data_IF_242816163854
#
_entry.id   IF_242816163854
#
_cell.length_a   1.000
_cell.length_b   1.000
_cell.length_c   1.000
_cell.angle_alpha   90.00
_cell.angle_beta   90.00
_cell.angle_gamma   90.00
#
_symmetry.space_group_name_H-M   'P 1'
#
loop_
_entity.id
_entity.type
_entity.pdbx_description
1 polymer ?
#
# COMPACT_ATOMS: atom_id res chain seq x y z
N UNK A 1 20.76 -24.24 -9.67
CA UNK A 1 21.05 -23.13 -10.17
C UNK A 1 21.34 -21.88 -9.17
N UNK A 2 22.51 -21.09 -8.75
CA UNK A 2 22.94 -20.27 -7.95
C UNK A 2 22.49 -18.58 -7.88
N UNK A 3 21.93 -18.43 -7.05
CA UNK A 3 20.92 -16.93 -6.84
C UNK A 3 21.80 -15.88 -6.98
N UNK A 4 21.96 -15.40 -7.92
CA UNK A 4 23.16 -13.85 -7.81
C UNK A 4 22.18 -12.59 -8.10
N UNK A 5 21.02 -12.48 -8.49
CA UNK A 5 19.93 -11.46 -8.83
C UNK A 5 19.09 -11.58 -8.28
N UNK A 6 18.79 -10.42 -7.58
CA UNK A 6 17.02 -10.19 -7.30
C UNK A 6 16.62 -9.13 -6.94
N UNK A 7 15.34 -8.97 -7.78
CA UNK A 7 14.59 -7.98 -7.99
C UNK A 7 13.48 -7.56 -7.15
N UNK A 8 13.22 -6.90 -6.85
CA UNK A 8 12.27 -6.36 -5.32
C UNK A 8 11.24 -5.15 -5.71
N UNK A 9 10.13 -5.87 -5.97
CA UNK A 9 9.01 -5.32 -6.92
C UNK A 9 8.82 -3.64 -6.03
N UNK A 10 9.16 -2.85 -5.04
CA UNK A 10 9.06 -1.85 -4.45
C UNK A 10 10.30 -1.13 -4.53
N UNK A 11 10.15 0.74 -4.62
CA UNK A 11 11.10 1.70 -4.23
C UNK A 11 12.11 1.17 -3.31
N UNK A 12 13.31 1.61 -3.79
CA UNK A 12 14.72 1.70 -3.18
C UNK A 12 14.63 2.03 -1.84
N UNK A 13 15.41 1.42 -0.93
CA UNK A 13 15.03 2.03 0.75
C UNK A 13 15.62 3.18 0.51
N UNK A 14 14.91 4.20 1.43
CA UNK A 14 15.53 5.53 1.41
C UNK A 14 16.78 6.03 2.61
N UNK A 15 16.95 4.84 3.54
CA UNK A 15 17.33 4.71 4.64
C UNK A 15 19.01 3.58 3.82
N UNK A 16 19.95 3.83 4.27
CA UNK A 16 21.53 3.55 4.33
C UNK A 16 21.52 2.06 5.62
N UNK A 17 20.49 1.61 5.91
CA UNK A 17 20.44 1.20 7.17
C UNK A 17 19.65 -0.62 6.62
N UNK A 18 19.14 -0.50 5.77
CA UNK A 18 17.77 -1.30 4.98
C UNK A 18 18.69 -2.91 5.39
N UNK A 19 17.79 -3.53 5.85
CA UNK A 19 18.01 -4.94 6.24
C UNK A 19 18.84 -5.82 4.48
N UNK A 20 17.88 -5.28 3.67
CA UNK A 20 18.30 -5.94 2.03
C UNK A 20 19.56 -4.88 1.39
N UNK A 21 20.69 -3.85 2.40
CA UNK A 21 21.92 -3.81 1.55
C UNK A 21 22.51 -5.13 2.81
N UNK A 22 22.23 -5.05 3.85
CA UNK A 22 23.08 -6.42 4.48
C UNK A 22 22.96 -7.43 4.08
N UNK A 23 21.50 -8.15 3.98
CA UNK A 23 21.52 -9.23 2.68
C UNK A 23 21.98 -9.42 1.17
N UNK A 24 22.58 -8.75 0.79
CA UNK A 24 23.28 -7.82 -1.00
C UNK A 24 24.74 -8.34 -0.08
N UNK A 25 25.08 -7.74 0.70
CA UNK A 25 26.98 -7.65 1.06
C UNK A 25 27.18 -9.20 1.99
N UNK A 26 26.06 -9.58 2.62
CA UNK A 26 26.13 -10.89 3.38
C UNK A 26 26.37 -11.97 2.27
N UNK A 27 25.49 -12.14 1.65
CA UNK A 27 25.10 -13.15 0.29
C UNK A 27 25.94 -13.09 -0.76
N UNK A 28 26.32 -12.21 -1.10
CA UNK A 28 27.07 -11.07 -2.39
C UNK A 28 26.04 -11.75 -3.44
N UNK A 29 24.57 -10.90 -3.40
CA UNK A 29 24.16 -11.26 -4.72
C UNK A 29 23.54 -9.65 -5.00
N UNK A 30 23.15 -9.36 -6.18
CA UNK A 30 23.27 -7.75 -6.48
C UNK A 30 21.32 -7.95 -6.03
N UNK A 31 20.93 -7.06 -5.58
CA UNK A 31 19.33 -6.41 -5.45
C UNK A 31 18.82 -5.22 -6.05
N UNK A 32 18.36 -4.98 -7.11
CA UNK A 32 18.05 -4.40 -7.62
C UNK A 32 16.70 -4.05 -7.15
N UNK A 33 15.86 -2.79 -7.43
CA UNK A 33 14.72 -2.76 -6.90
C UNK A 33 14.01 -1.39 -8.02
N UNK A 34 12.43 -2.07 -8.07
CA UNK A 34 11.66 -1.26 -9.17
C UNK A 34 10.21 -1.21 -8.80
N UNK A 35 10.03 -0.29 -8.48
CA UNK A 35 8.32 -0.01 -8.44
C UNK A 35 7.57 -0.34 -9.36
N UNK A 36 6.69 -2.30 -9.22
CA UNK A 36 5.93 -2.44 -10.18
C UNK A 36 4.67 -1.57 -10.81
N UNK A 37 3.89 -0.89 -9.28
CA UNK A 37 2.94 0.03 -9.10
C UNK A 37 3.32 1.04 -8.44
N UNK A 38 2.77 2.11 -8.90
CA UNK A 38 2.74 3.21 -8.21
C UNK A 38 1.20 4.28 -8.16
N UNK A 39 0.62 5.28 -6.92
CA UNK A 39 -0.14 5.27 -7.15
C UNK A 39 -0.26 6.81 -7.51
N UNK A 40 -1.04 6.77 -8.25
CA UNK A 40 -1.36 8.56 -8.92
C UNK A 40 -2.83 9.00 -8.24
N UNK A 41 -2.85 10.44 -8.06
CA UNK A 41 -4.04 11.24 -7.86
C UNK A 41 -4.73 11.31 -8.51
N UNK A 42 -6.04 10.97 -8.70
CA UNK A 42 -7.52 11.38 -9.16
C UNK A 42 -7.09 12.72 -9.94
N UNK A 43 -7.47 13.22 -10.61
CA UNK A 43 -7.69 14.73 -11.27
C UNK A 43 -9.01 14.96 -11.10
N UNK A 44 -8.62 16.67 -10.38
CA UNK A 44 -9.74 17.55 -9.84
C UNK A 44 -11.01 17.66 -10.63
N UNK A 45 -10.58 17.15 -11.41
CA UNK A 45 -11.86 17.21 -12.94
C UNK A 45 -13.03 15.82 -12.96
N UNK A 46 -12.44 14.83 -12.56
CA UNK A 46 -12.90 13.92 -12.28
C UNK A 46 -13.44 13.68 -11.24
N UNK A 47 -12.75 14.29 -9.74
CA UNK A 47 -13.32 13.96 -8.42
C UNK A 47 -14.75 15.44 -8.65
N UNK A 48 -14.55 16.31 -9.37
CA UNK A 48 -15.69 17.31 -9.34
C UNK A 48 -17.19 16.80 -9.68
N UNK A 49 -16.53 15.60 -10.63
CA UNK A 49 -17.53 15.04 -12.05
C UNK A 49 -18.56 13.57 -10.83
N UNK A 50 -17.97 13.57 -9.94
CA UNK A 50 -18.64 13.04 -8.55
C UNK A 50 -19.83 13.80 -7.71
N UNK A 51 -20.04 14.99 -7.53
CA UNK A 51 -20.39 16.14 -7.04
C UNK A 51 -20.51 15.63 -6.11
N UNK A 52 -19.57 15.79 -4.99
CA UNK A 52 -19.74 15.51 -4.02
C UNK A 52 -19.08 17.10 -3.00
N UNK A 53 -20.02 17.65 -2.60
CA UNK A 53 -19.51 18.76 -1.64
C UNK A 53 -19.29 18.45 -0.34
N UNK A 54 -17.61 19.36 -0.37
CA UNK A 54 -16.55 18.81 0.53
C UNK A 54 -17.32 19.56 1.73
N UNK A 55 -18.02 20.69 1.52
CA UNK A 55 -18.56 21.88 2.72
C UNK A 55 -19.89 20.86 3.95
N UNK A 56 -20.13 19.91 3.37
CA UNK A 56 -20.90 19.09 3.68
C UNK A 56 -20.71 18.17 5.17
N UNK A 57 -19.79 17.90 4.79
CA UNK A 57 -18.70 17.27 5.93
C UNK A 57 -17.97 17.57 7.29
N UNK A 58 -18.19 16.84 8.18
CA UNK A 58 -17.72 17.76 9.46
C UNK A 58 -16.26 16.78 10.22
N UNK A 59 -16.13 15.60 9.31
CA UNK A 59 -15.50 14.50 10.30
C UNK A 59 -14.49 13.77 8.86
N UNK A 60 -13.34 13.97 8.64
CA UNK A 60 -12.28 12.49 7.74
C UNK A 60 -12.35 11.68 8.14
N UNK A 61 -12.19 10.21 7.30
CA UNK A 61 -11.74 9.06 8.14
C UNK A 61 -10.43 8.66 7.31
N UNK A 62 -9.21 8.48 7.69
CA UNK A 62 -7.75 8.53 7.08
C UNK A 62 -7.22 7.34 7.20
N UNK A 63 -7.23 6.21 6.30
CA UNK A 63 -6.65 4.95 6.72
C UNK A 63 -5.37 4.95 6.04
N UNK A 64 -4.65 5.92 5.46
CA UNK A 64 -3.48 5.83 4.90
C UNK A 64 -2.69 6.87 4.79
N UNK A 65 -1.67 7.10 4.60
CA UNK A 65 -0.70 8.46 4.40
C UNK A 65 -1.03 9.27 2.62
N UNK A 66 -1.66 8.08 2.14
CA UNK A 66 -2.03 8.49 0.72
C UNK A 66 -3.34 9.48 0.87
N UNK A 67 -4.70 8.87 2.06
CA UNK A 67 -5.60 9.19 2.16
C UNK A 67 -5.39 10.72 2.38
N UNK A 68 -4.12 10.78 3.33
CA UNK A 68 -4.01 12.17 3.96
C UNK A 68 -3.42 12.85 2.91
N UNK A 69 -2.44 12.70 1.96
CA UNK A 69 -1.79 13.62 1.12
C UNK A 69 -2.50 13.57 -0.63
N UNK A 70 -3.60 12.91 -0.19
CA UNK A 70 -4.52 13.29 -1.87
C UNK A 70 -6.14 14.10 -1.64
N UNK A 71 -6.30 13.68 -0.30
CA UNK A 71 -7.72 15.01 0.36
C UNK A 71 -6.94 16.27 0.86
N UNK A 72 -5.39 16.64 1.30
CA UNK A 72 -5.53 18.02 1.21
C UNK A 72 -4.67 18.52 -0.11
N UNK A 73 -4.01 17.78 -0.56
CA UNK A 73 -4.37 17.98 -2.81
C UNK A 73 -5.26 18.38 -3.13
N UNK A 74 -6.63 17.94 -3.16
CA UNK A 74 -7.87 18.26 -3.45
C UNK A 74 -8.28 18.97 -2.86
N UNK A 75 -8.01 19.37 -1.61
CA UNK A 75 -8.57 20.42 -0.95
C UNK A 75 -7.99 21.94 -1.13
N UNK A 76 -6.98 21.69 -1.52
CA UNK A 76 -6.28 22.88 -2.42
C UNK A 76 -6.54 23.25 -3.90
N UNK A 77 -6.36 22.05 -4.96
CA UNK A 77 -7.46 22.27 -5.94
C UNK A 77 -8.45 22.71 -6.05
N UNK A 78 -9.49 22.55 -4.95
CA UNK A 78 -10.45 22.72 -5.66
C UNK A 78 -11.12 24.25 -4.67
N UNK A 79 -10.21 25.12 -3.85
CA UNK A 79 -9.81 25.78 -3.10
C UNK A 79 -10.67 25.81 -2.19
N UNK A 80 -10.80 24.43 -1.50
CA UNK A 80 -11.50 24.51 0.13
C UNK A 80 -11.20 24.35 1.54
N UNK A 81 -11.06 25.19 2.10
CA UNK A 81 -10.68 25.96 3.09
C UNK A 81 -10.76 24.80 4.16
N UNK A 82 -10.33 24.15 4.39
CA UNK A 82 -10.96 23.06 5.44
C UNK A 82 -11.04 23.60 6.85
N UNK A 83 -12.29 23.56 7.19
CA UNK A 83 -12.71 24.30 8.67
C UNK A 83 -11.84 23.70 9.72
N UNK A 84 -11.74 24.55 10.91
CA UNK A 84 -10.69 24.62 11.89
C UNK A 84 -11.44 23.35 12.57
N UNK A 85 -12.85 23.57 12.71
CA UNK A 85 -13.85 22.45 13.39
C UNK A 85 -13.46 20.97 13.07
N UNK A 86 -13.09 21.42 11.88
CA UNK A 86 -12.96 19.64 11.04
C UNK A 86 -12.43 18.87 12.28
N UNK A 87 -12.93 17.38 12.03
CA UNK A 87 -12.47 16.27 13.20
C UNK A 87 -11.81 15.08 12.36
N UNK A 88 -10.86 14.54 12.72
CA UNK A 88 -9.78 13.59 11.95
C UNK A 88 -9.88 12.22 12.54
N UNK A 89 -10.21 11.23 12.03
CA UNK A 89 -10.20 9.78 12.41
C UNK A 89 -8.96 9.27 11.89
N UNK A 90 -7.80 8.58 12.35
CA UNK A 90 -6.97 8.40 11.74
C UNK A 90 -7.05 6.49 12.39
N UNK A 91 -6.48 6.05 11.60
CA UNK A 91 -6.38 4.64 11.61
C UNK A 91 -5.61 3.57 12.46
N UNK A 92 -4.26 4.41 12.37
CA UNK A 92 -3.29 4.91 13.56
C UNK A 92 -2.59 5.65 13.83
N UNK A 93 -1.68 5.34 15.02
CA UNK A 93 -0.77 6.36 15.08
C UNK A 93 0.03 7.11 13.93
N UNK A 94 0.17 6.38 13.23
CA UNK A 94 1.48 6.46 12.11
C UNK A 94 0.70 7.32 11.01
N UNK A 95 -0.65 7.39 10.99
CA UNK A 95 -1.04 7.77 9.83
C UNK A 95 -1.54 9.35 10.76
N UNK A 96 -2.08 9.54 12.42
CA UNK A 96 -2.37 10.98 12.39
C UNK A 96 -0.67 11.62 12.70
N UNK A 97 0.25 10.62 12.72
CA UNK A 97 1.41 11.42 13.00
C UNK A 97 1.74 12.26 11.52
N UNK A 98 1.73 11.61 10.62
CA UNK A 98 1.55 12.09 9.09
C UNK A 98 0.62 13.06 8.72
N UNK A 99 -0.38 12.93 8.96
CA UNK A 99 -1.39 14.80 9.00
C UNK A 99 -0.77 15.77 9.75
N UNK A 100 -0.16 15.88 10.73
CA UNK A 100 0.53 17.02 11.32
C UNK A 100 1.04 17.76 10.32
N UNK A 101 1.67 17.34 9.45
CA UNK A 101 1.91 17.87 7.92
C UNK A 101 1.07 19.06 7.31
N UNK A 102 0.17 19.04 7.55
CA UNK A 102 -0.84 19.57 7.23
C UNK A 102 -2.23 20.34 8.14
N UNK A 103 -2.04 19.60 9.79
CA UNK A 103 -3.01 19.98 10.60
C UNK A 103 -1.99 20.32 11.92
N UNK A 104 -2.17 21.49 12.85
CA UNK A 104 -1.92 21.11 14.16
C UNK A 104 -2.40 20.29 15.31
N UNK A 105 -1.78 19.50 15.67
CA UNK A 105 -2.32 18.06 16.29
C UNK A 105 -3.04 19.03 17.80
N UNK A 106 -4.27 18.51 17.67
CA UNK A 106 -5.27 18.91 18.71
C UNK A 106 -5.84 18.14 19.31
N UNK A 107 -5.91 16.84 20.71
CA UNK A 107 -6.79 16.06 21.18
C UNK A 107 -7.63 15.91 20.48
N UNK A 108 -8.94 17.07 20.81
CA UNK A 108 -9.84 17.15 20.67
C UNK A 108 -10.41 16.96 19.09
N UNK A 109 -9.25 16.91 18.28
CA UNK A 109 -10.11 16.49 16.84
C UNK A 109 -9.26 15.61 16.15
N UNK A 110 -8.45 15.13 16.75
CA UNK A 110 -7.64 13.88 15.91
C UNK A 110 -7.92 12.50 17.11
N UNK A 111 -8.63 12.13 16.27
CA UNK A 111 -9.02 10.17 16.88
C UNK A 111 -8.17 9.41 16.47
N UNK A 112 -7.74 8.41 17.30
CA UNK A 112 -6.55 7.35 16.41
C UNK A 112 -7.12 6.37 16.91
N UNK A 113 -7.26 4.93 15.80
CA UNK A 113 -7.28 3.76 16.06
C UNK A 113 -6.17 3.24 16.80
N UNK A 114 -5.78 1.82 17.13
CA UNK A 114 -4.71 1.42 17.73
C UNK A 114 -4.47 0.74 16.12
N UNK A 115 -4.96 -0.43 15.75
CA UNK A 115 -4.01 -1.05 14.36
C UNK A 115 -5.10 -1.57 13.23
N UNK A 116 -6.48 -1.86 13.83
CA UNK A 116 -7.08 -2.12 12.91
C UNK A 116 -8.82 -1.20 12.71
N UNK A 117 -9.38 -1.55 11.74
CA UNK A 117 -10.65 -1.12 11.32
C UNK A 117 -11.31 -0.62 11.86
N UNK A 118 -11.74 -2.13 12.97
CA UNK A 118 -12.87 -2.02 13.88
C UNK A 118 -12.36 -0.96 15.05
N UNK A 119 -11.34 -1.10 15.66
CA UNK A 119 -10.47 -0.35 16.35
C UNK A 119 -10.92 1.40 16.32
N UNK A 120 -11.05 1.79 15.12
CA UNK A 120 -11.74 3.03 14.22
C UNK A 120 -13.26 3.19 14.70
N UNK A 121 -13.81 2.36 14.18
CA UNK A 121 -15.13 2.54 14.40
C UNK A 121 -15.52 2.25 15.63
N UNK A 122 -14.77 1.99 16.56
CA UNK A 122 -15.53 2.06 18.07
C UNK A 122 -15.57 3.96 18.30
N UNK A 123 -14.49 4.17 18.11
CA UNK A 123 -14.30 6.12 18.13
C UNK A 123 -15.66 6.72 17.41
N UNK A 124 -15.71 6.20 15.79
CA UNK A 124 -16.71 6.77 15.40
C UNK A 124 -18.07 6.76 15.70
N UNK A 125 -18.41 5.60 16.33
CA UNK A 125 -19.54 5.50 16.69
C UNK A 125 -20.21 6.51 17.85
N UNK A 126 -18.60 6.85 18.70
CA UNK A 126 -19.01 7.96 19.36
C UNK A 126 -19.12 9.36 19.21
N UNK A 127 -19.23 9.66 17.44
CA UNK A 127 -19.36 10.67 16.66
C UNK A 127 -20.35 10.48 16.19
N UNK A 128 -21.31 9.85 15.95
CA UNK A 128 -22.52 9.83 14.80
C UNK A 128 -23.00 10.87 14.36
N UNK A 129 -23.41 12.45 14.90
CA UNK A 129 -23.94 13.33 14.54
C UNK A 129 -22.91 13.63 13.21
N UNK A 130 -21.66 13.61 13.28
CA UNK A 130 -20.59 14.01 12.70
C UNK A 130 -21.50 13.43 11.19
N UNK A 131 -20.51 13.97 9.61
CA UNK A 131 -21.08 13.26 8.57
C UNK A 131 -19.22 13.50 8.49
N UNK A 132 -19.00 12.13 7.41
CA UNK A 132 -17.65 11.42 7.36
C UNK A 132 -17.74 11.16 6.09
N UNK A 133 -16.29 11.80 5.69
CA UNK A 133 -15.91 12.02 4.24
C UNK A 133 -14.97 10.66 4.33
N UNK A 134 -14.89 9.60 3.41
CA UNK A 134 -13.77 8.69 3.13
C UNK A 134 -12.92 9.17 1.72
N UNK A 135 -11.78 9.87 2.37
CA UNK A 135 -10.84 9.53 1.12
C UNK A 135 -10.50 8.30 1.09
N UNK A 136 -10.20 7.69 -0.03
CA UNK A 136 -9.34 6.56 -0.38
C UNK A 136 -9.07 6.24 -1.84
N UNK A 137 -8.47 5.08 -2.24
CA UNK A 137 -7.85 4.71 -3.78
C UNK A 137 -9.62 3.92 -4.49
N UNK A 138 -9.59 4.20 -5.18
CA UNK A 138 -9.99 2.82 -6.10
C UNK A 138 -9.86 1.44 -6.26
N UNK A 139 -9.39 0.98 -5.19
CA UNK A 139 -9.15 -0.49 -4.32
C UNK A 139 -9.43 -0.64 -3.25
N UNK A 140 -10.86 -0.08 -2.42
CA UNK A 140 -10.88 -0.40 -1.35
C UNK A 140 -11.25 -1.59 -0.76
N UNK A 141 -10.33 -1.75 0.36
CA UNK A 141 -11.06 -3.11 1.13
C UNK A 141 -12.89 -3.26 1.31
N UNK A 142 -13.44 -4.30 1.20
CA UNK A 142 -14.86 -4.51 1.23
C UNK A 142 -15.29 -4.17 2.22
N UNK A 143 -14.68 -4.51 3.66
CA UNK A 143 -14.57 -4.84 5.17
C UNK A 143 -14.86 -2.94 5.39
N UNK A 144 -14.08 -2.23 4.80
CA UNK A 144 -14.49 -0.97 5.37
C UNK A 144 -15.68 0.00 5.12
N UNK A 145 -16.74 -0.36 3.65
CA UNK A 145 -17.51 0.15 3.95
C UNK A 145 -18.65 -0.70 4.96
N UNK A 146 -18.50 -1.72 5.06
CA UNK A 146 -19.86 -2.74 5.17
C UNK A 146 -19.35 -2.62 7.11
N UNK A 147 -18.50 -2.08 7.40
CA UNK A 147 -18.37 -1.93 9.04
C UNK A 147 -18.75 -0.11 9.08
N UNK A 148 -18.59 1.03 7.94
CA UNK A 148 -19.46 2.07 8.21
C UNK A 148 -20.60 1.81 8.24
N UNK A 149 -21.05 0.97 7.08
CA UNK A 149 -22.55 0.69 6.62
C UNK A 149 -23.87 0.32 7.99
N UNK A 150 -23.18 -0.41 8.86
CA UNK A 150 -23.28 -1.36 9.96
C UNK A 150 -23.61 -0.21 11.23
N UNK A 151 -22.97 1.19 11.24
CA UNK A 151 -22.75 1.52 12.39
C UNK A 151 -23.83 3.14 12.02
N UNK A 152 -24.85 2.93 11.05
CA UNK A 152 -25.75 3.74 10.88
C UNK A 152 -25.02 5.27 10.65
N UNK A 153 -24.26 5.57 10.68
CA UNK A 153 -23.76 6.95 10.05
C UNK A 153 -23.55 7.68 9.19
N UNK A 154 -23.89 9.00 8.89
CA UNK A 154 -23.58 9.90 7.81
C UNK A 154 -22.67 9.44 7.11
N UNK A 155 -22.51 9.24 6.01
CA UNK A 155 -20.65 8.83 5.79
C UNK A 155 -20.71 9.06 4.03
N UNK A 156 -19.46 9.42 3.24
CA UNK A 156 -19.59 9.20 2.04
C UNK A 156 -17.86 8.71 1.56
N UNK A 157 -18.17 8.09 0.29
CA UNK A 157 -16.50 7.74 -0.66
C UNK A 157 -16.11 8.71 -1.16
N UNK A 158 -14.93 8.99 -1.40
CA UNK A 158 -14.42 9.72 -2.51
C UNK A 158 -13.22 9.18 -3.15
N UNK A 159 -13.37 8.62 -3.85
CA UNK A 159 -11.90 8.06 -4.33
C UNK A 159 -10.72 9.62 -5.16
N UNK A 160 -9.76 9.59 -4.15
CA UNK A 160 -8.46 10.90 -4.48
C UNK A 160 -8.09 10.53 -5.11
N UNK A 161 -7.21 8.75 -5.32
CA UNK A 161 -6.09 8.25 -6.06
C UNK A 161 -6.39 7.03 -6.45
N UNK A 162 -5.26 6.08 -7.13
CA UNK A 162 -5.48 4.79 -7.91
C UNK A 162 -4.42 4.36 -7.99
N UNK A 163 -4.38 2.71 -7.34
CA UNK A 163 -2.84 2.23 -8.18
C UNK A 163 -2.32 1.95 -9.17
N UNK A 164 -1.98 2.59 -10.10
CA UNK A 164 -1.21 1.76 -11.34
C UNK A 164 -0.24 1.34 -11.55
N UNK A 165 -0.38 0.52 -12.91
CA UNK A 165 0.89 -0.26 -13.06
C UNK A 165 2.00 0.37 -13.45
N UNK A 166 3.08 0.38 -13.43
CA UNK A 166 4.41 1.35 -13.70
C UNK A 166 4.92 0.65 -14.89
N UNK A 167 4.90 1.25 -15.74
CA UNK A 167 6.18 1.22 -17.23
C UNK A 167 7.42 0.06 -16.49
N UNK A 168 7.80 -1.07 -17.35
CA UNK A 168 8.82 -1.76 -17.07
C UNK A 168 9.08 -2.24 -17.88
N UNK A 169 9.15 -1.42 -19.19
CA UNK A 169 9.86 -1.80 -20.90
C UNK A 169 11.32 -1.36 -20.95
N UNK A 170 11.67 -1.34 -19.66
CA UNK A 170 13.37 -0.98 -19.33
C UNK A 170 13.66 -2.93 -19.08
N UNK A 171 12.84 -3.67 -18.51
CA UNK A 171 13.08 -5.19 -17.99
C UNK A 171 12.98 -6.13 -18.85
N UNK A 172 12.80 -5.91 -20.04
CA UNK A 172 12.22 -6.70 -21.31
C UNK A 172 13.14 -7.59 -21.55
N UNK A 173 14.40 -7.45 -21.69
CA UNK A 173 15.43 -8.31 -21.66
C UNK A 173 16.28 -8.54 -20.64
N UNK A 174 16.06 -8.26 -19.53
CA UNK A 174 16.70 -8.40 -18.04
C UNK A 174 16.39 -9.48 -17.03
N UNK A 175 17.11 -10.63 -17.04
CA UNK A 175 16.53 -11.68 -16.24
C UNK A 175 17.42 -11.81 -14.76
N UNK A 176 16.88 -11.57 -13.88
CA UNK A 176 16.59 -12.04 -12.23
C UNK A 176 16.59 -13.43 -12.01
N UNK A 177 17.15 -13.89 -11.17
CA UNK A 177 16.93 -14.86 -10.04
C UNK A 177 16.26 -15.29 -9.33
N UNK A 178 15.51 -14.10 -9.18
CA UNK A 178 14.39 -13.80 -8.20
C UNK A 178 13.41 -12.76 -8.12
N UNK A 179 12.32 -12.50 -8.48
CA UNK A 179 11.52 -11.34 -8.45
C UNK A 179 10.54 -11.71 -6.83
N UNK A 180 10.71 -10.54 -6.21
CA UNK A 180 10.27 -10.25 -4.92
C UNK A 180 8.73 -9.47 -5.09
N UNK A 181 7.69 -9.86 -4.59
CA UNK A 181 6.11 -9.15 -4.82
C UNK A 181 5.70 -9.06 -3.29
N UNK A 182 5.55 -7.74 -3.21
CA UNK A 182 4.67 -7.54 -2.04
C UNK A 182 3.20 -7.41 -1.64
N UNK A 183 2.41 -7.36 -3.29
CA UNK A 183 1.24 -7.51 -3.35
C UNK A 183 0.44 -8.23 -4.39
N UNK A 184 -0.47 -8.48 -5.04
CA UNK A 184 -1.44 -9.09 -6.05
C UNK A 184 -1.18 -7.94 -7.02
N UNK A 185 -1.56 -6.63 -7.18
CA UNK A 185 -0.71 -5.46 -7.82
C UNK A 185 0.51 -5.88 -8.39
N UNK A 186 1.22 -6.32 -8.27
CA UNK A 186 2.43 -6.60 -8.63
C UNK A 186 2.65 -7.81 -9.58
N UNK A 187 1.88 -8.74 -9.35
CA UNK A 187 1.64 -9.39 -10.10
C UNK A 187 1.03 -9.32 -11.31
N UNK A 188 0.17 -8.15 -11.28
CA UNK A 188 -1.10 -7.78 -12.12
C UNK A 188 -0.02 -6.80 -12.89
N UNK A 189 0.85 -6.16 -12.58
CA UNK A 189 1.66 -5.17 -13.02
C UNK A 189 3.08 -5.98 -14.33
N UNK A 190 3.06 -7.22 -13.64
CA UNK A 190 4.11 -8.40 -14.29
C UNK A 190 3.15 -8.57 -15.56
N UNK A 191 2.39 -9.27 -15.18
CA UNK A 191 1.64 -9.90 -16.52
C UNK A 191 1.03 -8.68 -17.32
N UNK A 192 0.36 -7.46 -17.18
CA UNK A 192 0.29 -6.93 -17.91
C UNK A 192 1.54 -5.96 -18.78
N UNK A 193 2.64 -5.81 -18.26
CA UNK A 193 4.05 -5.23 -19.00
C UNK A 193 4.45 -6.55 -19.67
N UNK A 194 4.78 -7.45 -19.19
CA UNK A 194 5.18 -9.01 -19.77
C UNK A 194 4.02 -10.30 -20.22
N UNK A 195 3.20 -9.96 -20.99
CA UNK A 195 1.85 -10.54 -21.10
C UNK A 195 2.52 -12.17 -21.45
N UNK A 196 3.98 -12.67 -22.13
CA UNK A 196 4.36 -13.64 -22.45
C UNK A 196 5.45 -14.30 -21.42
N UNK A 197 5.32 -13.66 -20.17
CA UNK A 197 6.28 -14.08 -19.24
C UNK A 197 6.34 -15.55 -18.79
N UNK A 198 7.47 -15.75 -19.10
CA UNK A 198 7.83 -17.73 -18.48
C UNK A 198 8.73 -17.53 -16.91
N UNK A 199 8.33 -18.48 -16.30
CA UNK A 199 8.88 -18.35 -15.01
C UNK A 199 10.23 -18.82 -15.24
N UNK A 200 10.33 -20.14 -16.08
CA UNK A 200 11.56 -20.76 -16.47
C UNK A 200 12.37 -21.02 -15.02
N UNK A 201 13.44 -20.45 -14.87
CA UNK A 201 14.32 -20.55 -13.79
C UNK A 201 14.38 -19.74 -12.42
N UNK A 202 13.42 -18.27 -13.16
CA UNK A 202 13.53 -17.53 -12.09
C UNK A 202 12.64 -18.14 -10.94
N UNK A 203 12.94 -17.73 -9.95
CA UNK A 203 12.13 -18.41 -8.51
C UNK A 203 11.15 -16.84 -8.22
N UNK A 204 10.04 -16.78 -7.41
CA UNK A 204 9.06 -16.28 -7.42
C UNK A 204 9.03 -16.08 -5.63
N UNK A 205 9.63 -14.90 -5.22
CA UNK A 205 9.19 -14.82 -3.73
C UNK A 205 8.18 -13.86 -3.75
N UNK A 206 6.68 -14.09 -2.46
CA UNK A 206 5.67 -13.28 -2.17
C UNK A 206 5.62 -13.08 -0.73
N UNK A 207 5.56 -11.99 -0.50
CA UNK A 207 5.12 -11.49 1.22
C UNK A 207 3.73 -11.65 1.04
N UNK A 208 3.36 -12.17 2.29
CA UNK A 208 1.45 -12.13 2.73
C UNK A 208 0.71 -13.68 1.48
N UNK A 209 -0.48 -13.73 2.53
CA UNK A 209 -1.32 -14.86 1.77
C UNK A 209 -1.95 -14.87 0.75
N UNK A 210 -2.16 -13.51 0.18
CA UNK A 210 -2.76 -12.97 -0.75
C UNK A 210 -2.00 -12.57 -1.83
N UNK A 211 -0.70 -12.32 -1.55
CA UNK A 211 0.18 -11.90 -2.80
C UNK A 211 0.43 -13.65 -3.18
N UNK A 212 0.60 -14.66 -2.30
CA UNK A 212 1.30 -16.10 -3.04
C UNK A 212 0.19 -16.60 -3.55
N UNK A 213 -1.48 -16.51 -3.17
CA UNK A 213 -2.37 -16.65 -3.94
C UNK A 213 -2.34 -15.93 -5.24
N UNK A 214 -2.17 -14.92 -5.18
CA UNK A 214 -1.99 -13.97 -6.69
C UNK A 214 -0.44 -14.84 -7.81
N UNK A 215 0.30 -15.31 -7.06
CA UNK A 215 1.09 -15.96 -7.88
C UNK A 215 0.60 -17.02 -8.41
N UNK A 216 -0.04 -18.19 -8.09
CA UNK A 216 -0.22 -19.67 -8.22
C UNK A 216 -1.78 -19.18 -8.81
N UNK A 217 -2.69 -17.81 -8.57
CA UNK A 217 -3.94 -18.03 -9.52
C UNK A 217 -3.17 -17.51 -10.79
N UNK A 218 -1.95 -16.80 -11.11
CA UNK A 218 -1.11 -16.95 -12.23
C UNK A 218 -0.67 -17.29 -13.02
N UNK A 219 -0.69 -19.25 -12.45
CA UNK A 219 -0.25 -20.27 -12.94
C UNK A 219 1.57 -20.45 -12.72
N UNK A 220 1.98 -19.60 -11.62
CA UNK A 220 3.37 -19.64 -11.23
C UNK A 220 3.34 -20.39 -9.97
N UNK A 221 4.78 -20.57 -9.92
CA UNK A 221 4.74 -21.58 -8.86
C UNK A 221 5.88 -20.02 -7.64
N UNK A 222 5.25 -20.37 -6.78
CA UNK A 222 5.85 -19.07 -5.26
C UNK A 222 6.95 -20.46 -4.45
N UNK A 223 8.16 -20.14 -5.03
CA UNK A 223 9.72 -20.63 -3.86
C UNK A 223 9.89 -20.27 -2.97
N UNK A 224 9.55 -18.92 -2.41
CA UNK A 224 10.04 -18.27 -1.52
C UNK A 224 8.71 -17.68 -0.84
N UNK A 225 8.24 -18.11 0.36
CA UNK A 225 7.20 -17.29 1.12
C UNK A 225 7.39 -16.82 2.26
N UNK A 226 6.82 -15.44 2.80
CA UNK A 226 6.65 -14.40 4.26
C UNK A 226 5.72 -13.84 4.20
N UNK A 227 5.71 -13.73 5.60
CA UNK A 227 6.11 -13.98 6.66
C UNK A 227 6.01 -15.56 6.99
N UNK A 228 6.71 -16.18 7.78
CA UNK A 228 6.51 -17.40 8.21
C UNK A 228 6.96 -17.40 10.14
N UNK A 229 6.60 -18.15 10.45
CA UNK A 229 7.18 -18.30 12.27
C UNK A 229 9.09 -17.93 12.46
N UNK A 230 9.41 -18.67 11.29
CA UNK A 230 10.95 -18.74 11.29
C UNK A 230 11.28 -17.56 10.47
N UNK A 231 10.56 -17.00 9.55
CA UNK A 231 11.18 -15.74 8.53
C UNK A 231 9.92 -14.91 8.61
N UNK A 232 9.70 -14.16 9.44
CA UNK A 232 8.68 -13.10 10.07
C UNK A 232 8.75 -11.84 8.59
N UNK A 233 10.45 -11.74 8.19
CA UNK A 233 10.58 -10.75 7.22
C UNK A 233 10.88 -11.69 5.53
N UNK A 234 10.76 -10.65 4.38
CA UNK A 234 11.12 -11.17 3.30
C UNK A 234 12.84 -11.36 3.27
N UNK A 235 13.36 -10.19 3.59
CA UNK A 235 14.71 -10.53 3.82
C UNK A 235 15.11 -11.49 4.65
N UNK A 236 14.83 -12.06 5.87
CA UNK A 236 15.09 -13.55 6.37
C UNK A 236 14.89 -14.85 5.49
N UNK A 237 13.50 -14.95 4.72
CA UNK A 237 12.99 -15.76 3.85
C UNK A 237 14.56 -15.89 2.82
N UNK A 238 14.84 -14.93 1.91
CA UNK A 238 15.48 -14.93 1.02
C UNK A 238 16.82 -15.34 1.55
N UNK A 239 17.69 -14.57 2.76
CA UNK A 239 18.84 -15.21 3.16
C UNK A 239 19.05 -16.71 3.71
N UNK A 240 17.71 -17.34 3.98
CA UNK A 240 17.53 -18.78 4.26
C UNK A 240 17.37 -19.10 3.12
N UNK A 241 16.61 -19.00 1.93
CA UNK A 241 16.56 -19.59 0.55
C UNK A 241 17.99 -19.60 0.20
N UNK A 242 18.88 -18.90 -0.12
CA UNK A 242 19.74 -18.39 -0.35
C UNK A 242 21.52 -19.34 0.17
N UNK A 243 21.35 -19.18 1.11
CA UNK A 243 21.71 -20.43 2.18
C UNK A 243 21.71 -21.65 1.57
N UNK A 244 20.59 -22.18 1.71
CA UNK A 244 20.48 -23.17 1.27
C UNK A 244 20.86 -23.46 -0.54
N UNK A 245 20.49 -22.37 -1.68
CA UNK A 245 20.44 -23.32 -2.49
C UNK A 245 21.85 -22.78 -3.09
N UNK A 246 22.76 -21.24 -2.93
CA UNK A 246 24.06 -21.44 -2.95
C UNK A 246 25.06 -22.08 -2.24
N UNK A 247 24.87 -22.62 -1.28
CA UNK A 247 25.96 -23.82 -0.87
C UNK A 247 25.97 -25.24 -0.94
N UNK A 248 25.13 -25.31 -1.99
CA UNK A 248 25.20 -26.55 -2.91
C UNK A 248 25.62 -26.06 -4.50
#
# INVERSE_FOLDING_TARGET
>A
MKVKTILVSQPEPKTETSPYFDLSDKQKVKIDFRPFIHVEGISVKEVRGEKVDLHNFTAIILTSRNAVDHFFRIAEEMRFKVPDAMKYFCQSEAVAFYLQKYVVYRKRKIYVGTRTFPDLTKLIKKHKTEKFLLPSSDKLKPLIPEELDSLGITWKRLDLYRTVVSDLSDLEDVFYDVLVFFSPSGIESLLKNFPNFQQNKTRIAAFGNSTVKAVTDAGFKCDITAPSPETPSMTMALDKYIKIVNKK
#
